data_IF_060288768166
#
_entry.id   IF_060288768166
#
_cell.length_a   1.000
_cell.length_b   1.000
_cell.length_c   1.000
_cell.angle_alpha   90.00
_cell.angle_beta   90.00
_cell.angle_gamma   90.00
#
_symmetry.space_group_name_H-M   'P 1'
#
loop_
_entity.id
_entity.type
_entity.pdbx_description
1 polymer ?
#
# COMPACT_ATOMS: atom_id res chain seq x y z
N UNK A 1 -17.97 -15.98 -36.33
CA UNK A 1 -16.98 -15.33 -35.47
C UNK A 1 -16.88 -16.49 -34.53
N UNK A 2 -15.47 -17.32 -34.56
CA UNK A 2 -14.92 -18.78 -34.02
C UNK A 2 -15.23 -18.50 -32.38
N UNK A 3 -16.09 -19.32 -31.89
CA UNK A 3 -16.75 -19.34 -30.48
C UNK A 3 -15.77 -19.52 -29.35
N UNK A 4 -13.92 -19.39 -29.70
CA UNK A 4 -12.99 -18.76 -29.06
C UNK A 4 -12.67 -17.62 -28.92
N UNK A 5 -12.92 -17.29 -29.78
CA UNK A 5 -12.23 -15.76 -30.13
C UNK A 5 -13.43 -14.68 -29.40
N UNK A 6 -14.96 -14.85 -29.48
CA UNK A 6 -16.12 -14.62 -29.33
C UNK A 6 -16.13 -14.76 -27.18
N UNK A 7 -15.60 -15.63 -26.69
CA UNK A 7 -15.16 -15.83 -25.54
C UNK A 7 -13.79 -15.38 -24.72
N UNK A 8 -12.91 -15.01 -26.22
CA UNK A 8 -11.54 -13.55 -25.22
C UNK A 8 -12.37 -12.38 -25.85
N UNK A 9 -12.67 -11.82 -26.30
CA UNK A 9 -13.43 -10.70 -26.46
C UNK A 9 -14.48 -10.41 -25.26
N UNK A 10 -15.10 -11.54 -25.17
CA UNK A 10 -16.14 -11.26 -23.54
C UNK A 10 -15.06 -10.99 -22.63
N UNK A 11 -14.16 -11.93 -22.71
CA UNK A 11 -13.11 -11.37 -20.92
C UNK A 11 -13.00 -10.25 -21.25
N UNK A 12 -12.37 -9.19 -22.14
CA UNK A 12 -11.64 -8.51 -22.60
C UNK A 12 -12.49 -7.37 -21.80
N UNK A 13 -13.97 -7.17 -22.84
CA UNK A 13 -14.92 -6.55 -22.70
C UNK A 13 -15.49 -6.37 -21.16
N UNK A 14 -15.41 -7.46 -20.19
CA UNK A 14 -16.11 -7.71 -18.91
C UNK A 14 -14.55 -7.41 -18.00
N UNK A 15 -13.77 -7.25 -18.41
CA UNK A 15 -12.24 -7.14 -17.69
C UNK A 15 -12.55 -5.17 -17.51
N UNK A 16 -12.33 -4.85 -18.77
CA UNK A 16 -12.86 -3.11 -19.15
C UNK A 16 -14.03 -2.43 -18.27
N UNK A 17 -15.57 -3.43 -18.19
CA UNK A 17 -16.12 -2.93 -17.44
C UNK A 17 -16.42 -2.90 -15.88
N UNK A 18 -15.53 -4.27 -15.43
CA UNK A 18 -15.24 -4.44 -14.14
C UNK A 18 -14.47 -3.62 -13.87
N UNK A 19 -13.41 -3.22 -14.58
CA UNK A 19 -12.14 -2.26 -14.48
C UNK A 19 -12.93 -0.63 -14.18
N UNK A 20 -13.46 -0.27 -15.11
CA UNK A 20 -14.22 0.89 -14.96
C UNK A 20 -15.12 1.25 -13.97
N UNK A 21 -16.10 0.01 -13.25
CA UNK A 21 -16.87 -0.08 -12.10
C UNK A 21 -16.34 0.29 -10.56
N UNK A 22 -15.18 -0.65 -10.82
CA UNK A 22 -14.31 -0.47 -9.68
C UNK A 22 -13.89 0.81 -9.33
N UNK A 23 -13.43 1.65 -10.54
CA UNK A 23 -12.55 3.55 -10.13
C UNK A 23 -13.65 4.25 -9.97
N UNK A 24 -15.21 3.68 -10.56
CA UNK A 24 -16.27 4.35 -9.92
C UNK A 24 -17.02 4.34 -8.73
N UNK A 25 -16.47 3.02 -8.05
CA UNK A 25 -16.46 2.89 -6.90
C UNK A 25 -15.41 3.64 -5.91
N UNK A 26 -14.40 3.52 -6.29
CA UNK A 26 -13.10 4.16 -5.47
C UNK A 26 -13.16 5.58 -5.60
N UNK A 27 -13.94 6.66 -6.77
CA UNK A 27 -13.84 7.67 -7.06
C UNK A 27 -14.88 8.38 -6.14
N UNK A 28 -16.09 7.26 -5.63
CA UNK A 28 -17.18 7.55 -5.19
C UNK A 28 -18.07 9.10 -6.76
N UNK A 29 -17.63 8.63 -7.62
CA UNK A 29 -18.06 9.97 -8.78
C UNK A 29 -17.82 8.62 -10.19
N UNK A 30 -19.64 8.80 -10.98
CA UNK A 30 -19.42 8.18 -12.47
C UNK A 30 -18.43 9.01 -13.62
N UNK A 31 -18.67 10.32 -13.20
CA UNK A 31 -18.10 11.33 -13.64
C UNK A 31 -16.31 11.20 -13.91
N UNK A 32 -15.80 11.22 -12.88
CA UNK A 32 -14.42 11.35 -12.81
C UNK A 32 -13.91 10.08 -12.98
N UNK A 33 -14.67 8.74 -13.03
CA UNK A 33 -14.17 7.41 -13.08
C UNK A 33 -14.58 7.88 -15.12
N UNK A 34 -15.72 8.31 -15.69
CA UNK A 34 -15.74 8.36 -17.27
C UNK A 34 -14.47 9.80 -17.54
N UNK A 35 -14.15 10.45 -17.07
CA UNK A 35 -12.87 11.00 -17.12
C UNK A 35 -11.71 10.56 -17.18
N UNK A 36 -11.43 9.76 -16.31
CA UNK A 36 -10.28 8.80 -16.36
C UNK A 36 -9.92 7.93 -17.48
N UNK A 37 -11.18 7.57 -18.02
CA UNK A 37 -11.20 6.63 -18.75
C UNK A 37 -11.00 7.18 -20.21
N UNK A 38 -11.22 8.17 -20.66
CA UNK A 38 -11.50 9.11 -21.71
C UNK A 38 -10.03 9.79 -21.84
N UNK A 39 -9.58 10.82 -20.81
CA UNK A 39 -8.51 11.31 -20.60
C UNK A 39 -7.00 10.63 -20.46
N UNK A 40 -7.15 9.65 -19.64
CA UNK A 40 -5.94 8.88 -18.97
C UNK A 40 -6.34 7.32 -19.19
N UNK A 41 -6.37 7.35 -20.64
CA UNK A 41 -7.25 6.18 -21.15
C UNK A 41 -5.47 5.17 -21.47
N UNK A 42 -4.46 5.54 -21.55
CA UNK A 42 -3.14 4.69 -21.89
C UNK A 42 -3.08 4.11 -20.01
N UNK A 43 -3.28 4.82 -19.23
CA UNK A 43 -3.10 4.57 -17.73
C UNK A 43 -4.56 3.32 -17.32
N UNK A 44 -5.61 3.66 -17.80
CA UNK A 44 -6.48 3.41 -17.11
C UNK A 44 -6.42 1.60 -17.84
N UNK A 45 -5.71 1.34 -18.64
CA UNK A 45 -4.99 0.43 -19.67
C UNK A 45 -4.14 -0.56 -18.74
N UNK A 46 -3.59 0.07 -17.70
CA UNK A 46 -2.59 -0.67 -17.10
C UNK A 46 -3.37 -1.25 -15.73
N UNK A 47 -4.67 -0.51 -15.37
CA UNK A 47 -5.75 -1.15 -14.66
C UNK A 47 -6.08 -2.29 -15.26
N UNK A 48 -6.84 -2.12 -16.30
CA UNK A 48 -7.28 -3.14 -17.16
C UNK A 48 -6.47 -4.31 -16.96
N UNK A 49 -5.01 -3.89 -17.00
CA UNK A 49 -4.22 -5.37 -17.42
C UNK A 49 -4.35 -6.22 -16.01
N UNK A 50 -3.84 -5.71 -15.11
CA UNK A 50 -3.66 -5.95 -13.44
C UNK A 50 -5.12 -7.11 -13.55
N UNK A 51 -6.43 -6.44 -13.45
CA UNK A 51 -7.58 -7.20 -13.82
C UNK A 51 -7.92 -8.60 -14.56
N UNK A 52 -7.49 -8.25 -16.17
CA UNK A 52 -6.95 -9.69 -16.32
C UNK A 52 -6.17 -10.09 -15.83
N UNK A 53 -4.74 -10.14 -15.57
CA UNK A 53 -4.03 -11.07 -14.98
C UNK A 53 -4.85 -11.59 -13.55
N UNK A 54 -5.14 -10.93 -12.77
CA UNK A 54 -5.56 -11.73 -11.60
C UNK A 54 -7.03 -12.58 -11.80
N UNK A 55 -8.00 -12.10 -12.96
CA UNK A 55 -9.08 -13.03 -13.55
C UNK A 55 -8.79 -14.27 -14.26
N UNK A 56 -7.46 -14.11 -15.02
CA UNK A 56 -6.90 -15.07 -16.15
C UNK A 56 -6.97 -16.69 -15.35
N UNK A 57 -6.17 -16.90 -14.08
CA UNK A 57 -6.65 -17.90 -13.34
C UNK A 57 -7.45 -18.84 -13.47
N UNK A 58 -8.77 -18.14 -13.65
CA UNK A 58 -10.31 -18.46 -13.79
C UNK A 58 -10.57 -19.65 -14.55
N UNK A 59 -9.98 -18.95 -15.38
CA UNK A 59 -9.84 -20.38 -16.75
C UNK A 59 -8.95 -21.48 -16.97
N UNK A 60 -8.69 -21.79 -15.86
CA UNK A 60 -7.93 -23.18 -15.14
C UNK A 60 -9.10 -24.19 -14.00
N UNK A 61 -10.35 -22.97 -14.33
CA UNK A 61 -11.37 -23.69 -13.13
C UNK A 61 -12.51 -24.05 -13.89
N UNK A 62 -13.37 -25.83 -13.46
CA UNK A 62 -14.61 -26.17 -14.32
C UNK A 62 -15.42 -25.04 -14.15
N UNK A 63 -15.78 -24.25 -13.12
CA UNK A 63 -16.45 -23.59 -12.21
C UNK A 63 -16.53 -21.91 -12.50
N UNK A 64 -16.07 -21.94 -13.81
CA UNK A 64 -15.47 -20.32 -13.96
C UNK A 64 -15.78 -19.45 -13.53
N UNK A 65 -17.29 -19.16 -13.69
CA UNK A 65 -18.44 -17.83 -13.39
C UNK A 65 -18.19 -17.92 -12.02
N UNK A 66 -18.06 -18.84 -11.12
CA UNK A 66 -17.90 -18.46 -9.47
C UNK A 66 -16.65 -18.24 -9.44
N UNK A 67 -15.65 -18.29 -9.88
CA UNK A 67 -14.31 -18.04 -9.91
C UNK A 67 -13.99 -16.49 -10.02
N UNK A 68 -14.91 -16.23 -11.44
CA UNK A 68 -14.87 -15.06 -11.72
C UNK A 68 -15.77 -14.19 -10.96
N UNK A 69 -16.97 -14.23 -9.92
CA UNK A 69 -17.48 -13.66 -9.75
C UNK A 69 -16.78 -13.24 -8.33
N UNK A 70 -16.23 -14.43 -7.27
CA UNK A 70 -15.75 -14.69 -6.94
C UNK A 70 -14.37 -13.23 -6.52
N UNK A 71 -13.55 -13.49 -7.92
CA UNK A 71 -12.57 -12.12 -7.71
C UNK A 71 -13.11 -10.75 -8.09
N UNK A 72 -14.07 -10.96 -8.73
CA UNK A 72 -14.63 -9.06 -8.65
C UNK A 72 -15.47 -9.27 -7.62
N UNK A 73 -15.94 -9.97 -6.94
CA UNK A 73 -16.28 -9.29 -5.77
C UNK A 73 -15.16 -8.49 -4.72
N UNK A 74 -14.17 -9.58 -4.95
CA UNK A 74 -12.60 -9.13 -3.71
C UNK A 74 -12.44 -7.59 -3.93
N UNK A 75 -12.56 -7.41 -5.54
CA UNK A 75 -12.19 -6.16 -5.76
C UNK A 75 -13.15 -4.99 -5.69
N UNK A 76 -14.36 -5.22 -5.76
CA UNK A 76 -15.41 -4.66 -5.59
C UNK A 76 -15.16 -4.09 -3.83
N UNK A 77 -15.33 -5.19 -2.99
CA UNK A 77 -14.91 -5.37 -1.27
C UNK A 77 -14.05 -3.87 -1.20
N UNK A 78 -12.40 -4.68 -2.38
CA UNK A 78 -11.42 -3.43 -1.83
C UNK A 78 -11.81 -2.11 -2.48
N UNK A 79 -12.45 -1.83 -3.32
CA UNK A 79 -12.62 -0.66 -3.69
C UNK A 79 -13.99 0.12 -2.85
N UNK A 80 -14.74 -0.75 -2.46
CA UNK A 80 -15.80 0.04 -1.14
C UNK A 80 -14.48 0.05 0.18
N UNK A 81 -14.21 -0.28 0.67
CA UNK A 81 -12.78 -0.41 1.94
C UNK A 81 -12.05 0.72 1.15
N UNK A 82 -11.41 0.87 -0.12
CA UNK A 82 -10.77 2.42 -0.43
C UNK A 82 -11.30 3.64 0.09
N UNK A 83 -12.81 3.41 -0.83
CA UNK A 83 -13.82 4.62 -0.75
C UNK A 83 -14.03 4.98 0.85
N UNK A 84 -14.22 4.30 1.84
CA UNK A 84 -14.59 4.24 3.25
C UNK A 84 -13.14 4.85 4.18
N UNK A 85 -12.01 4.16 3.52
CA UNK A 85 -10.98 4.67 4.37
C UNK A 85 -10.29 5.71 3.61
N UNK A 86 -10.92 6.28 2.89
CA UNK A 86 -10.33 7.64 1.83
C UNK A 86 -10.88 8.77 2.66
N UNK A 87 -12.78 8.37 2.84
CA UNK A 87 -13.45 9.69 3.82
C UNK A 87 -12.84 9.87 4.81
N UNK A 88 -12.60 8.57 5.69
CA UNK A 88 -12.33 8.42 7.26
C UNK A 88 -10.89 9.10 7.75
N UNK A 89 -9.99 8.52 6.81
CA UNK A 89 -8.72 8.86 6.96
C UNK A 89 -7.93 10.15 6.50
N UNK A 90 -8.73 10.62 5.19
CA UNK A 90 -8.18 11.08 4.31
C UNK A 90 -6.94 10.80 3.25
N UNK A 91 -6.35 9.10 3.40
CA UNK A 91 -5.80 8.73 2.48
C UNK A 91 -6.27 7.34 1.92
N UNK A 92 -5.70 6.86 1.09
CA UNK A 92 -6.34 6.16 0.28
C UNK A 92 -5.92 4.45 1.09
N UNK A 93 -6.50 3.31 0.75
CA UNK A 93 -6.25 2.05 0.68
C UNK A 93 -5.11 1.15 0.23
N UNK A 94 -3.80 1.23 1.21
CA UNK A 94 -2.73 0.28 0.44
C UNK A 94 -2.90 -0.71 0.85
N UNK A 95 -1.62 -1.75 -0.01
CA UNK A 95 -1.99 -3.34 0.16
C UNK A 95 -1.42 -3.57 1.70
N UNK A 96 -0.53 -2.27 2.73
CA UNK A 96 0.08 -2.61 3.77
C UNK A 96 -1.18 -2.24 5.07
N UNK A 97 -2.33 -1.65 4.53
CA UNK A 97 -3.40 -1.50 5.53
C UNK A 97 -4.46 -3.18 5.58
N UNK A 98 -4.41 -4.07 4.60
CA UNK A 98 -4.68 -5.49 5.23
C UNK A 98 -4.15 -5.71 6.23
N UNK A 99 -2.77 -5.94 6.46
CA UNK A 99 -2.09 -6.06 7.75
C UNK A 99 -2.61 -5.50 8.76
N UNK A 100 -3.13 -4.06 8.77
CA UNK A 100 -3.77 -3.27 10.00
C UNK A 100 -5.47 -3.97 10.28
N UNK A 101 -5.99 -4.75 9.28
CA UNK A 101 -7.56 -5.16 9.65
C UNK A 101 -7.88 -5.43 11.17
N UNK A 102 -7.07 -6.07 11.55
CA UNK A 102 -7.67 -6.10 13.36
C UNK A 102 -7.71 -5.08 14.21
N UNK A 103 -6.08 -3.85 14.43
CA UNK A 103 -6.40 -2.84 14.50
C UNK A 103 -7.67 -1.74 14.32
N UNK A 104 -7.97 -1.97 12.99
CA UNK A 104 -9.49 -1.09 12.31
C UNK A 104 -10.20 -1.80 12.42
N UNK A 105 -10.60 -2.82 13.09
CA UNK A 105 -11.79 -3.68 13.29
C UNK A 105 -11.93 -3.22 14.81
N UNK A 106 -10.76 -3.01 15.61
CA UNK A 106 -11.11 -2.51 17.13
C UNK A 106 -11.14 -1.11 17.03
N UNK A 107 -11.40 -0.35 16.30
CA UNK A 107 -11.51 1.54 15.98
C UNK A 107 -13.03 1.34 15.46
N UNK A 108 -13.78 0.61 14.75
CA UNK A 108 -14.75 0.85 13.45
C UNK A 108 -15.52 1.18 14.06
N UNK A 109 -16.09 1.16 15.57
CA UNK A 109 -17.47 1.58 15.97
C UNK A 109 -17.36 2.90 16.23
N UNK A 110 -16.13 3.61 16.30
CA UNK A 110 -15.85 4.88 16.56
C UNK A 110 -16.02 5.82 14.97
N UNK A 111 -15.83 5.27 14.26
CA UNK A 111 -16.07 5.90 12.59
C UNK A 111 -17.35 5.48 12.55
N UNK A 112 -18.12 4.17 12.42
CA UNK A 112 -18.99 3.80 12.26
C UNK A 112 -20.47 3.79 13.13
N UNK A 113 -21.40 4.34 12.62
CA UNK A 113 -22.91 3.80 13.30
C UNK A 113 -23.08 2.30 13.64
N UNK A 114 -23.40 2.06 14.49
CA UNK A 114 -23.82 0.76 14.82
C UNK A 114 -25.32 0.06 13.46
N UNK A 115 -25.85 0.85 12.92
CA UNK A 115 -27.10 0.78 12.37
C UNK A 115 -26.29 0.51 10.96
N UNK A 116 -25.06 1.20 10.61
CA UNK A 116 -24.01 1.07 9.24
C UNK A 116 -23.53 -0.88 9.66
N UNK A 117 -23.44 -0.65 10.93
CA UNK A 117 -22.14 -2.11 10.87
C UNK A 117 -22.78 -3.25 10.24
N UNK A 118 -24.57 -2.89 11.45
CA UNK A 118 -25.55 -3.80 11.06
C UNK A 118 -25.55 -4.36 9.47
N UNK A 119 -25.58 -2.65 8.72
CA UNK A 119 -26.53 -3.21 7.82
C UNK A 119 -24.82 -3.75 6.37
N UNK A 120 -23.70 -3.34 6.87
CA UNK A 120 -22.48 -4.11 6.30
C UNK A 120 -22.46 -5.73 6.74
N UNK A 121 -22.96 -5.97 7.67
CA UNK A 121 -22.71 -7.33 8.00
C UNK A 121 -24.25 -8.14 7.09
N UNK A 122 -25.40 -7.50 7.25
CA UNK A 122 -26.37 -8.26 6.43
C UNK A 122 -25.85 -8.35 4.99
N UNK A 123 -25.57 -7.45 4.35
CA UNK A 123 -24.94 -6.82 2.55
C UNK A 123 -24.25 -7.82 2.87
N UNK A 124 -22.65 -8.57 3.46
CA UNK A 124 -22.01 -9.35 3.42
C UNK A 124 -22.54 -10.57 3.54
N UNK A 125 -23.56 -10.97 4.13
CA UNK A 125 -24.30 -12.25 4.27
C UNK A 125 -25.02 -13.02 3.27
N UNK A 126 -25.52 -11.58 2.41
CA UNK A 126 -26.52 -11.40 1.37
C UNK A 126 -25.31 -12.04 -0.11
N UNK A 127 -24.54 -11.15 -0.16
CA UNK A 127 -22.94 -11.34 -0.79
C UNK A 127 -22.76 -12.68 -1.27
N UNK A 128 -22.48 -13.29 0.33
CA UNK A 128 -22.06 -14.35 0.03
C UNK A 128 -23.36 -15.74 0.09
N UNK A 129 -24.06 -15.31 0.83
CA UNK A 129 -25.84 -16.15 -0.33
C UNK A 129 -25.48 -16.88 -1.63
N UNK A 130 -25.25 -15.33 -2.34
CA UNK A 130 -25.12 -15.02 -3.81
C UNK A 130 -24.02 -15.79 -4.00
N UNK A 131 -23.23 -16.29 -3.54
CA UNK A 131 -22.02 -16.85 -4.11
C UNK A 131 -22.27 -18.13 -4.23
N UNK A 132 -22.59 -18.70 -3.28
CA UNK A 132 -22.86 -20.03 -3.14
C UNK A 132 -23.84 -20.35 -3.88
N UNK A 133 -24.95 -19.85 -4.35
CA UNK A 133 -25.65 -19.99 -5.17
C UNK A 133 -25.12 -19.85 -6.77
N UNK A 134 -24.54 -19.01 -6.62
CA UNK A 134 -23.50 -19.13 -8.07
C UNK A 134 -22.84 -20.36 -8.41
N UNK A 135 -22.12 -20.71 -7.05
CA UNK A 135 -21.51 -22.38 -7.23
C UNK A 135 -22.28 -23.28 -7.28
N UNK A 136 -23.56 -23.55 -6.18
CA UNK A 136 -24.32 -24.38 -6.46
C UNK A 136 -25.09 -24.66 -8.42
N UNK A 137 -25.63 -23.51 -8.61
CA UNK A 137 -26.18 -23.62 -10.05
C UNK A 137 -24.58 -23.45 -11.42
N UNK A 138 -24.12 -23.17 -10.85
CA UNK A 138 -22.74 -22.81 -12.14
C UNK A 138 -22.80 -24.37 -12.82
N UNK A 139 -22.16 -24.07 -14.49
CA UNK A 139 -22.19 -24.87 -15.15
C UNK A 139 -20.64 -25.43 -15.51
N UNK A 140 -20.16 -26.85 -15.02
CA UNK A 140 -19.14 -27.21 -15.22
C UNK A 140 -18.65 -26.98 -17.03
N UNK A 141 -17.40 -26.49 -17.24
CA UNK A 141 -17.16 -26.09 -18.83
C UNK A 141 -15.90 -26.67 -19.30
N UNK A 142 -15.62 -27.97 -19.98
CA UNK A 142 -14.46 -28.27 -20.92
C UNK A 142 -13.52 -27.36 -20.21
N UNK A 143 -12.41 -27.81 -19.85
CA UNK A 143 -10.71 -27.61 -20.13
C UNK A 143 -10.47 -27.77 -20.92
N UNK A 144 -9.67 -27.09 -21.67
CA UNK A 144 -8.32 -27.28 -22.39
C UNK A 144 -7.16 -26.54 -21.55
N UNK A 145 -6.41 -27.18 -20.67
CA UNK A 145 -5.15 -26.64 -19.49
C UNK A 145 -4.21 -26.35 -20.51
N UNK A 146 -4.03 -27.17 -21.30
CA UNK A 146 -2.15 -27.01 -21.77
C UNK A 146 -2.66 -25.40 -22.93
N UNK A 147 -3.34 -25.02 -23.47
CA UNK A 147 -3.55 -23.82 -24.15
C UNK A 147 -3.80 -23.00 -23.00
N UNK A 148 -4.78 -23.01 -21.92
CA UNK A 148 -5.02 -22.21 -21.06
C UNK A 148 -3.49 -21.69 -20.41
N UNK A 149 -3.11 -22.59 -19.44
CA UNK A 149 -1.41 -22.46 -19.22
C UNK A 149 -0.97 -21.98 -20.23
N UNK A 150 -0.63 -22.10 -21.19
CA UNK A 150 0.14 -21.11 -21.73
C UNK A 150 -0.04 -19.45 -22.11
N UNK A 151 -1.21 -19.51 -22.46
CA UNK A 151 -1.95 -18.22 -22.55
C UNK A 151 -1.35 -17.45 -21.32
N UNK A 152 -2.01 -17.90 -20.00
CA UNK A 152 -1.58 -17.53 -18.53
C UNK A 152 0.17 -17.24 -18.46
N UNK A 153 0.56 -17.82 -18.78
CA UNK A 153 1.85 -17.85 -18.28
C UNK A 153 2.61 -16.88 -19.70
N UNK A 154 2.23 -16.59 -20.51
CA UNK A 154 2.71 -15.72 -21.77
C UNK A 154 2.20 -14.27 -21.16
N UNK A 155 0.81 -14.41 -20.65
CA UNK A 155 0.44 -12.94 -19.57
C UNK A 155 1.36 -12.90 -18.74
N UNK A 156 1.68 -13.99 -17.81
CA UNK A 156 2.91 -13.28 -16.19
C UNK A 156 4.13 -12.89 -17.15
N UNK A 157 4.79 -13.45 -18.25
CA UNK A 157 5.71 -13.43 -18.51
C UNK A 157 5.96 -12.12 -19.22
N UNK A 158 4.83 -11.63 -19.63
CA UNK A 158 5.25 -10.31 -20.80
C UNK A 158 4.57 -9.06 -20.05
N UNK A 159 4.06 -9.70 -18.62
CA UNK A 159 3.44 -8.13 -17.81
C UNK A 159 4.63 -7.55 -17.04
N UNK A 160 5.43 -8.07 -16.44
CA UNK A 160 6.82 -7.02 -15.81
C UNK A 160 7.48 -6.23 -17.01
N UNK A 161 7.47 -6.46 -18.31
CA UNK A 161 8.10 -5.97 -19.40
C UNK A 161 6.84 -5.18 -19.69
N UNK A 162 5.74 -4.96 -20.16
CA UNK A 162 4.68 -4.49 -20.46
C UNK A 162 4.50 -2.97 -19.36
N UNK A 163 4.67 -3.14 -17.57
CA UNK A 163 5.05 -2.36 -16.85
C UNK A 163 6.49 -1.63 -16.62
N UNK A 164 7.45 -1.99 -16.96
CA UNK A 164 8.81 -1.62 -17.26
C UNK A 164 8.70 -0.46 -18.72
N UNK A 165 8.07 -0.91 -19.66
CA UNK A 165 7.85 0.09 -20.82
C UNK A 165 6.88 1.48 -19.97
N UNK A 166 5.91 1.04 -19.16
CA UNK A 166 5.08 2.33 -18.72
C UNK A 166 6.01 3.19 -17.86
N UNK A 167 6.81 2.44 -16.81
CA UNK A 167 7.65 2.89 -15.85
C UNK A 167 8.28 4.16 -16.80
N UNK A 168 9.17 2.92 -18.22
CA UNK A 168 10.26 4.26 -18.95
C UNK A 168 9.56 4.73 -19.73
N UNK A 169 8.27 5.13 -20.47
CA UNK A 169 7.68 5.85 -21.05
C UNK A 169 7.13 6.97 -19.99
N UNK A 170 7.20 6.99 -18.81
CA UNK A 170 6.23 7.92 -17.73
C UNK A 170 4.61 7.79 -17.79
N UNK A 171 4.19 7.13 -18.19
CA UNK A 171 3.12 6.81 -18.62
C UNK A 171 2.14 6.50 -17.24
N UNK A 172 3.67 5.56 -16.74
CA UNK A 172 2.95 5.58 -14.99
C UNK A 172 3.95 5.71 -14.28
N UNK A 173 3.98 5.77 -12.52
CA UNK A 173 5.14 6.00 -11.41
C UNK A 173 5.09 4.52 -10.64
N UNK A 174 6.60 4.66 -10.10
CA UNK A 174 6.24 3.72 -9.49
C UNK A 174 6.29 4.62 -7.61
N UNK A 175 7.05 5.67 -7.34
CA UNK A 175 6.83 6.57 -6.50
C UNK A 175 6.23 7.37 -6.98
N UNK A 176 4.72 7.72 -6.04
CA UNK A 176 4.58 9.26 -5.68
C UNK A 176 4.68 10.09 -5.18
N UNK A 177 4.88 11.21 -5.32
CA UNK A 177 4.50 12.46 -4.06
C UNK A 177 3.84 13.08 -3.17
N UNK A 178 3.00 12.41 -3.61
CA UNK A 178 1.47 12.26 -2.73
C UNK A 178 0.38 11.41 -2.90
N UNK A 179 0.33 10.43 -1.98
CA UNK A 179 -0.58 9.10 -2.06
C UNK A 179 -1.91 9.13 -3.12
N UNK A 180 -2.52 10.43 -2.49
CA UNK A 180 -4.21 10.73 -2.96
C UNK A 180 -4.18 11.23 -4.43
N UNK A 181 -2.77 11.84 -4.52
CA UNK A 181 -2.16 12.45 -5.94
C UNK A 181 -2.18 10.80 -6.90
N UNK A 182 -1.03 9.96 -6.43
CA UNK A 182 -0.69 8.99 -6.97
C UNK A 182 -2.28 7.99 -7.09
N UNK A 183 -3.40 7.61 -6.67
CA UNK A 183 -4.72 6.91 -6.48
C UNK A 183 -5.49 8.04 -7.68
N UNK A 184 -5.25 9.09 -7.95
CA UNK A 184 -6.44 10.12 -8.65
C UNK A 184 -5.78 9.91 -9.75
N UNK A 185 -4.86 9.89 -10.31
CA UNK A 185 -3.90 9.93 -11.38
C UNK A 185 -3.57 8.91 -12.14
N UNK A 186 -3.00 7.37 -11.09
CA UNK A 186 -3.34 6.26 -12.11
C UNK A 186 -4.09 5.62 -11.70
N UNK A 187 -5.06 5.80 -11.01
CA UNK A 187 -6.21 4.68 -10.46
C UNK A 187 -6.35 3.94 -9.65
N UNK A 188 -7.19 3.28 -8.65
CA UNK A 188 -7.02 2.60 -7.41
C UNK A 188 -6.28 1.52 -7.77
N UNK A 189 -7.00 0.34 -8.73
CA UNK A 189 -6.20 -0.68 -9.22
C UNK A 189 -4.95 -0.71 -9.08
N UNK A 190 -4.11 0.14 -10.34
CA UNK A 190 -2.57 0.29 -10.59
C UNK A 190 -2.24 0.47 -8.98
N UNK A 191 -2.76 1.45 -8.68
CA UNK A 191 -1.89 2.37 -7.35
C UNK A 191 -1.66 1.35 -5.89
N UNK A 192 -3.10 0.38 -5.69
CA UNK A 192 -2.98 -0.54 -4.78
C UNK A 192 -2.16 -1.57 -5.11
N UNK A 193 -2.16 -1.96 -6.22
CA UNK A 193 -1.06 -3.04 -6.83
C UNK A 193 0.69 -2.48 -7.02
N UNK A 194 0.32 -1.21 -7.12
CA UNK A 194 1.75 -0.62 -6.68
C UNK A 194 2.24 -0.72 -5.25
N UNK A 195 1.51 -0.47 -4.37
CA UNK A 195 1.67 -0.52 -3.10
C UNK A 195 2.51 -1.97 -2.28
N UNK A 196 1.41 -2.70 -2.72
CA UNK A 196 1.87 -4.55 -2.56
C UNK A 196 3.39 -4.60 -3.20
N UNK A 197 3.66 -4.24 -4.19
CA UNK A 197 5.25 -4.52 -5.15
C UNK A 197 6.42 -3.39 -4.17
N UNK A 198 6.01 -2.22 -4.31
CA UNK A 198 6.84 -1.07 -4.11
C UNK A 198 7.19 -1.64 -2.66
N UNK A 199 8.08 -2.04 -1.75
CA UNK A 199 8.16 -1.97 -0.35
C UNK A 199 9.07 -1.31 0.44
N UNK A 200 9.62 -0.21 -0.40
CA UNK A 200 10.23 1.41 -0.06
C UNK A 200 11.70 0.80 -0.41
N UNK A 201 12.79 0.94 1.21
CA UNK A 201 14.01 0.68 0.93
C UNK A 201 14.26 -0.88 0.82
N UNK A 202 14.88 -1.17 -0.16
CA UNK A 202 15.25 -2.86 -0.47
C UNK A 202 16.48 -3.24 0.67
N UNK A 203 15.74 -3.99 1.62
CA UNK A 203 17.52 -4.15 2.53
C UNK A 203 18.71 -4.29 2.37
N UNK A 204 19.66 -3.84 2.52
CA UNK A 204 21.45 -3.90 1.88
C UNK A 204 21.54 -5.04 1.83
N UNK A 205 22.39 -5.39 0.41
CA UNK A 205 22.55 -6.95 0.22
C UNK A 205 23.97 -7.43 0.83
N UNK A 206 24.37 -6.38 2.08
CA UNK A 206 25.48 -6.86 3.40
C UNK A 206 24.32 -7.10 4.54
N UNK A 207 23.48 -7.09 4.56
CA UNK A 207 23.09 -7.02 5.70
C UNK A 207 22.66 -8.16 6.62
N UNK A 208 23.91 -8.55 7.67
CA UNK A 208 23.99 -9.60 8.55
C UNK A 208 24.09 -8.60 10.04
N UNK A 209 24.08 -9.90 10.63
CA UNK A 209 24.52 -9.71 12.36
C UNK A 209 25.56 -9.20 12.32
N UNK A 210 26.74 -9.64 11.89
CA UNK A 210 28.04 -8.99 11.30
C UNK A 210 28.51 -7.47 11.26
N UNK A 211 27.81 -7.39 9.87
CA UNK A 211 27.69 -5.93 9.65
C UNK A 211 27.40 -5.12 10.72
N UNK A 212 26.02 -5.03 11.21
CA UNK A 212 25.12 -4.63 12.26
C UNK A 212 26.41 -4.57 13.58
N UNK A 213 26.77 -5.04 14.02
CA UNK A 213 28.42 -5.77 15.17
C UNK A 213 29.28 -4.51 14.44
N UNK A 214 29.18 -4.70 13.53
CA UNK A 214 30.95 -4.07 13.11
C UNK A 214 30.70 -2.10 12.82
N UNK A 215 29.22 -2.13 12.80
CA UNK A 215 28.89 -1.03 12.61
C UNK A 215 28.85 -0.66 14.26
N UNK A 216 28.04 -1.14 14.79
CA UNK A 216 27.78 -0.86 16.37
C UNK A 216 29.72 -0.24 16.99
N UNK A 217 30.53 -1.89 16.69
CA UNK A 217 31.41 -1.36 17.34
C UNK A 217 32.81 -0.36 16.83
N UNK A 218 32.12 0.48 15.12
CA UNK A 218 33.23 1.67 14.91
C UNK A 218 32.17 2.50 15.60
N UNK A 219 31.12 2.68 16.09
CA UNK A 219 30.78 3.69 16.32
C UNK A 219 30.87 3.96 17.57
N UNK A 220 31.26 2.90 18.62
CA UNK A 220 31.81 3.06 20.02
C UNK A 220 33.64 3.17 19.83
N UNK A 221 33.81 2.88 19.02
CA UNK A 221 34.91 3.88 18.64
C UNK A 221 35.47 4.91 18.17
N UNK A 222 34.57 5.69 17.50
CA UNK A 222 34.17 7.29 17.61
C UNK A 222 34.31 7.85 18.53
N UNK A 223 35.18 7.84 19.65
CA UNK A 223 34.46 8.84 21.05
C UNK A 223 34.94 10.46 19.98
N UNK A 224 33.90 11.22 20.46
CA UNK A 224 34.49 12.75 20.22
C UNK A 224 35.88 13.15 20.76
N UNK A 225 36.77 13.31 20.11
CA UNK A 225 38.26 14.07 20.98
C UNK A 225 37.93 15.69 21.37
N UNK A 226 36.53 15.80 21.67
CA UNK A 226 36.04 16.88 22.55
C UNK A 226 34.57 16.85 23.45
N UNK A 227 34.99 16.63 24.73
CA UNK A 227 33.91 16.67 25.85
C UNK A 227 32.26 16.89 25.78
N UNK A 228 32.27 15.99 24.69
CA UNK A 228 30.22 15.47 24.21
C UNK A 228 30.20 14.35 25.31
N UNK A 229 30.07 14.08 26.18
CA UNK A 229 29.99 12.92 27.06
C UNK A 229 28.26 12.90 26.42
N UNK A 230 28.45 11.94 26.14
CA UNK A 230 27.42 10.90 24.99
C UNK A 230 27.52 9.57 26.06
N UNK A 231 26.48 10.80 27.52
CA UNK A 231 26.13 9.74 28.08
C UNK A 231 24.62 9.49 27.84
N UNK A 232 24.04 9.50 27.05
CA UNK A 232 23.16 8.34 26.80
C UNK A 232 23.33 7.41 26.30
N UNK A 233 24.29 7.22 25.98
CA UNK A 233 24.30 5.55 25.18
C UNK A 233 25.45 4.65 25.87
N UNK A 234 25.77 5.25 27.09
CA UNK A 234 26.26 3.98 28.03
C UNK A 234 25.34 3.81 29.32
N UNK A 235 24.70 4.76 29.29
CA UNK A 235 23.35 4.68 30.10
C UNK A 235 21.78 3.20 29.63
N UNK A 236 21.82 3.10 28.70
CA UNK A 236 21.38 1.93 27.80
C UNK A 236 21.69 1.22 27.26
N UNK A 237 22.86 1.10 27.27
CA UNK A 237 23.53 -0.27 26.53
C UNK A 237 24.38 -0.99 27.83
N UNK A 238 24.27 -0.88 29.11
CA UNK A 238 24.29 -1.35 30.76
C UNK A 238 23.08 -1.61 31.34
N UNK A 239 22.16 -1.20 30.95
CA UNK A 239 21.01 -1.82 31.63
C UNK A 239 20.84 -3.34 31.26
N UNK A 240 21.83 -4.36 32.16
CA UNK A 240 21.64 -5.68 32.07
C UNK A 240 20.51 -5.58 33.54
N UNK A 241 19.62 -5.78 32.56
CA UNK A 241 18.34 -6.72 32.74
C UNK A 241 18.19 -8.13 33.35
N UNK A 242 19.24 -7.88 34.90
CA UNK A 242 19.36 -8.48 35.69
C UNK A 242 18.44 -9.16 36.83
N UNK A 243 17.29 -9.34 36.80
CA UNK A 243 16.23 -9.90 38.11
C UNK A 243 16.72 -9.11 39.21
N UNK A 244 16.74 -8.25 39.59
CA UNK A 244 16.77 -7.81 40.65
C UNK A 244 15.12 -6.69 41.08
N UNK A 245 14.75 -7.22 41.83
CA UNK A 245 13.05 -6.64 42.55
C UNK A 245 13.14 -5.00 43.12
N UNK A 246 12.31 -4.51 42.28
CA UNK A 246 12.19 -3.19 42.97
C UNK A 246 13.02 -2.37 42.13
N UNK A 247 13.72 -2.24 41.15
CA UNK A 247 14.03 -0.60 40.46
C UNK A 247 12.48 -0.38 39.87
N UNK A 248 12.50 0.92 39.74
CA UNK A 248 11.29 1.63 39.17
C UNK A 248 11.73 1.85 37.63
N UNK A 249 11.02 1.18 37.16
CA UNK A 249 11.29 1.67 35.42
C UNK A 249 10.85 3.33 35.29
N UNK A 250 12.00 3.55 34.17
CA UNK A 250 12.05 5.07 33.90
C UNK A 250 10.24 5.10 32.88
N UNK A 251 9.98 6.05 32.79
CA UNK A 251 8.85 6.32 31.96
C UNK A 251 9.44 6.86 30.81
N UNK A 252 9.11 6.43 29.80
CA UNK A 252 9.67 6.87 28.29
C UNK A 252 8.50 7.29 27.59
N UNK A 253 8.75 9.07 26.88
CA UNK A 253 7.96 9.45 26.24
C UNK A 253 8.22 9.53 24.99
N UNK A 254 7.32 9.16 24.38
CA UNK A 254 7.69 9.09 22.90
C UNK A 254 7.10 10.39 22.11
N UNK A 255 7.43 11.29 21.57
CA UNK A 255 6.83 12.44 20.82
C UNK A 255 7.13 12.46 19.19
N UNK A 256 6.00 11.96 18.62
CA UNK A 256 6.05 11.99 16.88
C UNK A 256 5.44 13.37 16.83
N UNK A 257 6.85 14.25 15.91
CA UNK A 257 6.00 15.69 14.95
C UNK A 257 6.10 15.33 13.80
N UNK A 258 4.86 15.14 14.02
CA UNK A 258 4.13 14.85 12.48
C UNK A 258 4.61 15.97 11.36
N UNK A 259 4.58 16.28 10.19
CA UNK A 259 5.06 17.36 9.10
C UNK A 259 5.98 18.13 9.83
N UNK A 260 7.14 17.79 10.54
CA UNK A 260 7.69 18.74 11.19
C UNK A 260 8.67 18.83 9.98
N UNK A 261 9.60 19.84 9.66
CA UNK A 261 10.47 20.24 8.79
C UNK A 261 10.90 21.79 9.59
N UNK A 262 12.30 21.39 9.57
CA UNK A 262 13.25 22.68 10.22
C UNK A 262 13.37 23.81 9.05
N UNK A 263 12.83 24.95 9.50
CA UNK A 263 12.36 25.98 8.75
C UNK A 263 13.78 26.56 7.94
N UNK A 264 15.06 26.22 8.63
CA UNK A 264 16.73 26.68 8.58
C UNK A 264 16.72 25.88 7.57
N UNK A 265 16.46 24.66 7.13
CA UNK A 265 16.97 23.97 6.22
C UNK A 265 16.60 24.48 4.42
N UNK A 266 15.53 25.70 4.74
CA UNK A 266 14.86 26.21 3.52
C UNK A 266 16.03 27.45 3.02
N UNK A 267 16.77 27.50 1.82
CA UNK A 267 17.87 28.43 1.86
C UNK A 267 17.30 29.46 1.20
N UNK A 268 16.14 29.70 0.72
CA UNK A 268 15.32 30.63 0.01
C UNK A 268 14.35 31.78 1.12
N UNK A 269 14.00 31.15 2.15
CA UNK A 269 13.46 31.91 3.66
C UNK A 269 14.41 32.67 4.03
N UNK A 270 14.41 34.23 4.17
CA UNK A 270 15.06 34.71 5.43
C UNK A 270 14.02 34.90 6.80
N UNK A 271 14.43 34.68 7.49
CA UNK A 271 13.86 34.22 9.11
C UNK A 271 14.19 35.56 9.88
N UNK A 272 13.60 36.20 10.53
CA UNK A 272 13.94 37.47 11.63
C UNK A 272 14.14 36.75 13.09
N UNK A 273 13.90 35.71 13.25
CA UNK A 273 14.09 34.79 14.40
C UNK A 273 13.94 33.54 13.89
N UNK A 274 15.33 32.51 14.92
CA UNK A 274 14.95 30.77 14.70
C UNK A 274 13.81 30.44 15.07
N UNK A 275 12.86 29.69 14.70
CA UNK A 275 11.60 29.59 15.13
C UNK A 275 12.13 28.09 16.00
N UNK A 276 12.93 27.56 15.60
CA UNK A 276 13.54 26.48 16.25
C UNK A 276 14.28 25.61 17.13
N UNK A 277 14.79 27.03 17.70
CA UNK A 277 15.98 27.42 18.56
C UNK A 277 16.33 26.43 20.14
N UNK A 278 14.74 26.01 20.30
CA UNK A 278 15.19 25.06 21.20
C UNK A 278 15.12 23.47 20.83
N UNK A 279 14.97 23.61 19.92
CA UNK A 279 14.95 22.04 19.17
C UNK A 279 16.38 21.88 19.07
N UNK A 280 17.16 22.61 18.29
CA UNK A 280 18.79 22.76 17.98
C UNK A 280 19.44 22.67 19.52
N UNK A 281 19.36 23.58 20.26
CA UNK A 281 19.82 23.41 21.57
C UNK A 281 19.66 22.00 22.21
N UNK A 282 18.66 21.40 22.20
CA UNK A 282 18.62 19.71 22.56
C UNK A 282 19.32 19.14 21.61
N UNK A 283 19.26 19.17 20.18
CA UNK A 283 20.31 18.73 19.22
C UNK A 283 21.94 18.72 19.67
N UNK A 284 22.08 19.33 20.64
CA UNK A 284 23.26 19.89 21.03
C UNK A 284 23.75 19.13 22.17
N UNK A 285 22.65 19.15 23.34
CA UNK A 285 23.35 18.73 24.37
C UNK A 285 22.89 16.95 24.69
N UNK A 286 22.12 16.56 23.77
CA UNK A 286 21.98 15.21 23.54
C UNK A 286 21.47 14.71 22.06
N UNK A 287 21.77 12.94 22.38
CA UNK A 287 21.98 12.30 20.89
C UNK A 287 21.01 12.77 19.97
N UNK A 288 21.68 13.16 18.50
CA UNK A 288 20.52 13.43 17.43
C UNK A 288 21.09 13.43 16.06
N UNK A 289 20.41 13.47 15.07
CA UNK A 289 20.71 12.68 14.33
C UNK A 289 19.88 12.55 12.79
N UNK A 290 20.40 12.99 11.96
CA UNK A 290 19.27 12.75 10.41
C UNK A 290 18.65 10.75 10.01
N UNK A 291 17.59 10.92 9.90
CA UNK A 291 17.18 9.43 9.66
C UNK A 291 16.62 9.38 8.22
N UNK A 292 16.90 8.98 7.38
CA UNK A 292 16.40 8.75 5.72
C UNK A 292 15.14 7.83 6.23
N UNK A 293 14.19 8.25 5.64
CA UNK A 293 13.07 7.37 5.84
C UNK A 293 12.33 6.92 4.30
N UNK A 294 11.90 5.88 4.43
CA UNK A 294 10.88 5.60 2.77
C UNK A 294 9.58 5.84 3.03
N UNK A 295 9.56 6.87 2.29
CA UNK A 295 8.70 7.84 2.42
C UNK A 295 7.57 7.05 1.05
N UNK A 296 6.40 6.41 1.16
CA UNK A 296 5.25 6.31 0.12
C UNK A 296 4.50 7.68 0.41
N UNK A 297 4.52 8.43 -0.94
CA UNK A 297 3.87 8.88 -1.62
C UNK A 297 4.02 10.52 -0.72
N UNK A 298 5.03 10.95 -0.62
CA UNK A 298 5.55 12.53 0.34
C UNK A 298 4.49 12.68 1.31
N UNK A 299 4.05 11.57 2.20
CA UNK A 299 3.23 11.42 3.25
C UNK A 299 4.28 11.84 4.53
N UNK A 300 3.63 11.69 5.58
CA UNK A 300 4.25 11.21 6.94
C UNK A 300 5.21 10.04 6.69
N UNK A 301 6.24 9.76 7.66
CA UNK A 301 7.44 9.03 7.66
C UNK A 301 6.37 7.94 8.01
N UNK A 302 5.95 6.35 7.51
CA UNK A 302 5.18 5.13 8.09
C UNK A 302 6.89 5.29 8.83
N UNK A 303 6.48 5.30 10.20
CA UNK A 303 7.25 4.78 11.50
C UNK A 303 6.79 3.49 11.91
#
# INVERSE_FOLDING_TARGET
MNKKILNIFIFIVYSILLTFFIDCISRSSFNEAFNFLTNSFNIFLYNVLIIVLTLSPCFLFKIRLFYFSLISLIWFILALANNLVTKFRGMPLTFYDIGMIENGLEIIEQYLSKNLIIIMILSSLLLISLLIFIFLKCKKKSINYFINILLISLLIISFPQILNYGLKSNIISKNFWDINWGYNTYGFIYSFFNSAINNGINKPINYSNDTISSIKNSLLLLEPENDMKLTVSSSIVNYDFKDNDNKLLPNIILIQLESFINPNWITDIKLNKNPVSNLESLSNEFTSGLISVPVLGGGTANT
#
